data_IF_851912824153
#
_entry.id   IF_851912824153
#
_cell.length_a   1.000
_cell.length_b   1.000
_cell.length_c   1.000
_cell.angle_alpha   90.00
_cell.angle_beta   90.00
_cell.angle_gamma   90.00
#
_symmetry.space_group_name_H-M   'P 1'
#
loop_
_entity.id
_entity.type
_entity.pdbx_description
1 polymer ?
2 non-polymer ?
3 non-polymer ?
4 water ?
#
# COMPACT_ATOMS: atom_id res chain seq x y z
N UNK A 1 10.53 -1.80 20.61
CA UNK A 1 11.07 -1.82 19.23
C UNK A 1 10.00 -2.24 18.23
N UNK A 2 10.26 -2.00 16.95
CA UNK A 2 9.31 -2.37 15.90
C UNK A 2 9.99 -3.32 14.91
N UNK A 3 9.24 -4.29 14.41
CA UNK A 3 9.80 -5.24 13.45
C UNK A 3 9.99 -4.57 12.10
N UNK A 4 11.14 -4.83 11.48
CA UNK A 4 11.41 -4.29 10.16
C UNK A 4 11.07 -5.35 9.13
N UNK A 5 10.14 -5.02 8.25
CA UNK A 5 9.62 -5.99 7.30
C UNK A 5 10.16 -5.69 5.90
N UNK A 6 10.00 -6.65 5.00
CA UNK A 6 10.67 -6.60 3.71
C UNK A 6 9.66 -6.80 2.58
N UNK A 7 9.16 -5.70 2.00
CA UNK A 7 8.17 -5.80 0.92
C UNK A 7 8.70 -6.57 -0.29
N UNK A 8 7.85 -7.40 -0.87
CA UNK A 8 8.19 -8.12 -2.09
C UNK A 8 8.22 -7.15 -3.28
N UNK A 9 8.70 -7.60 -4.45
CA UNK A 9 9.03 -6.65 -5.52
C UNK A 9 7.95 -5.63 -5.91
N UNK A 10 6.72 -6.06 -6.17
CA UNK A 10 5.70 -5.11 -6.62
C UNK A 10 5.42 -4.05 -5.55
N UNK A 11 5.10 -4.48 -4.33
CA UNK A 11 4.82 -3.54 -3.25
C UNK A 11 5.99 -2.58 -3.06
N UNK A 12 7.21 -3.11 -3.05
CA UNK A 12 8.39 -2.27 -2.90
C UNK A 12 8.46 -1.21 -4.00
N UNK A 13 8.09 -1.59 -5.22
CA UNK A 13 8.18 -0.66 -6.34
C UNK A 13 7.20 0.50 -6.17
N UNK A 14 6.02 0.22 -5.62
CA UNK A 14 5.04 1.28 -5.39
C UNK A 14 5.50 2.21 -4.27
N UNK A 15 6.14 1.63 -3.25
CA UNK A 15 6.63 2.42 -2.13
C UNK A 15 7.72 3.37 -2.60
N UNK A 16 8.62 2.86 -3.44
CA UNK A 16 9.73 3.68 -3.92
C UNK A 16 9.27 4.76 -4.90
N UNK A 17 8.22 4.48 -5.66
CA UNK A 17 7.66 5.49 -6.56
C UNK A 17 7.04 6.62 -5.74
N UNK A 18 6.64 6.31 -4.51
CA UNK A 18 6.09 7.30 -3.60
C UNK A 18 7.18 8.06 -2.85
N UNK A 19 8.43 7.64 -3.00
CA UNK A 19 9.53 8.36 -2.38
C UNK A 19 10.38 7.53 -1.43
N UNK A 20 9.94 6.30 -1.13
CA UNK A 20 10.69 5.44 -0.21
C UNK A 20 12.08 5.14 -0.77
N UNK A 21 13.06 5.00 0.12
CA UNK A 21 14.46 4.88 -0.29
C UNK A 21 15.15 3.58 0.10
N UNK A 22 14.56 2.82 1.02
CA UNK A 22 15.21 1.61 1.52
C UNK A 22 14.46 0.33 1.18
N UNK A 23 14.92 -0.79 1.74
CA UNK A 23 14.33 -2.09 1.45
C UNK A 23 13.56 -2.72 2.61
N UNK A 24 13.81 -2.25 3.83
CA UNK A 24 13.03 -2.72 4.97
C UNK A 24 12.39 -1.56 5.72
N UNK A 25 11.19 -1.79 6.24
CA UNK A 25 10.38 -0.74 6.85
C UNK A 25 9.64 -1.29 8.06
N UNK A 26 9.26 -0.42 8.99
CA UNK A 26 8.26 -0.81 9.98
C UNK A 26 6.92 -0.83 9.26
N UNK A 27 5.93 -1.47 9.85
CA UNK A 27 4.61 -1.49 9.24
C UNK A 27 4.04 -0.08 9.12
N UNK A 28 4.34 0.76 10.11
CA UNK A 28 3.94 2.17 10.07
C UNK A 28 4.51 2.88 8.84
N UNK A 29 5.77 2.59 8.52
CA UNK A 29 6.42 3.20 7.37
C UNK A 29 5.85 2.67 6.05
N UNK A 30 5.58 1.37 6.00
CA UNK A 30 4.94 0.79 4.82
C UNK A 30 3.61 1.49 4.54
N UNK A 31 2.76 1.54 5.56
CA UNK A 31 1.45 2.16 5.43
C UNK A 31 1.56 3.63 5.02
N UNK A 32 2.49 4.36 5.62
CA UNK A 32 2.62 5.78 5.29
C UNK A 32 2.94 5.99 3.82
N UNK A 33 3.94 5.27 3.31
CA UNK A 33 4.35 5.41 1.92
C UNK A 33 3.25 4.94 0.98
N UNK A 34 2.52 3.91 1.39
CA UNK A 34 1.44 3.39 0.56
C UNK A 34 0.34 4.45 0.47
N UNK A 35 0.08 5.13 1.58
CA UNK A 35 -0.89 6.21 1.57
C UNK A 35 -0.44 7.34 0.68
N UNK A 36 0.86 7.61 0.68
CA UNK A 36 1.42 8.66 -0.16
C UNK A 36 1.29 8.29 -1.64
N UNK A 37 1.52 7.01 -1.95
CA UNK A 37 1.32 6.52 -3.31
C UNK A 37 -0.12 6.75 -3.78
N UNK A 38 -1.08 6.39 -2.93
CA UNK A 38 -2.49 6.54 -3.26
C UNK A 38 -2.86 8.00 -3.50
N UNK A 39 -2.34 8.90 -2.67
CA UNK A 39 -2.56 10.33 -2.88
C UNK A 39 -1.95 10.80 -4.20
N UNK A 40 -0.72 10.38 -4.46
CA UNK A 40 -0.01 10.78 -5.67
C UNK A 40 -0.72 10.31 -6.94
N UNK A 41 -1.26 9.09 -6.90
CA UNK A 41 -1.93 8.52 -8.07
C UNK A 41 -3.39 8.96 -8.15
N UNK A 42 -3.86 9.66 -7.12
CA UNK A 42 -5.25 10.10 -7.05
C UNK A 42 -6.22 8.93 -7.13
N UNK A 43 -5.92 7.86 -6.39
CA UNK A 43 -6.75 6.66 -6.45
C UNK A 43 -7.96 6.76 -5.54
N UNK A 44 -7.96 7.74 -4.64
CA UNK A 44 -9.08 7.88 -3.72
C UNK A 44 -10.31 8.39 -4.44
N UNK A 45 -11.47 8.03 -3.90
CA UNK A 45 -12.74 8.43 -4.47
C UNK A 45 -12.99 9.91 -4.21
N UNK A 46 -13.42 10.63 -5.25
CA UNK A 46 -13.62 12.07 -5.15
C UNK A 46 -14.66 12.43 -4.10
N UNK A 47 -15.73 11.64 -4.03
CA UNK A 47 -16.89 11.97 -3.19
C UNK A 47 -16.81 11.36 -1.79
N UNK A 48 -16.36 10.11 -1.71
CA UNK A 48 -16.11 9.47 -0.41
C UNK A 48 -14.62 9.13 -0.32
N UNK A 49 -13.86 10.05 0.26
CA UNK A 49 -12.41 10.07 0.08
C UNK A 49 -11.65 9.00 0.87
N UNK A 50 -12.36 8.28 1.73
CA UNK A 50 -11.77 7.13 2.42
C UNK A 50 -11.76 5.88 1.53
N UNK A 51 -12.47 5.93 0.41
CA UNK A 51 -12.51 4.81 -0.53
C UNK A 51 -11.37 4.89 -1.53
N UNK A 52 -10.69 3.76 -1.75
CA UNK A 52 -9.57 3.71 -2.69
C UNK A 52 -9.89 2.82 -3.89
N UNK A 53 -9.75 3.37 -5.09
CA UNK A 53 -10.02 2.66 -6.34
C UNK A 53 -8.73 2.09 -6.92
N UNK A 54 -8.71 0.77 -7.10
CA UNK A 54 -7.50 0.07 -7.54
C UNK A 54 -7.67 -0.54 -8.93
N UNK A 55 -8.89 -0.53 -9.44
CA UNK A 55 -9.21 -1.22 -10.69
C UNK A 55 -8.43 -0.73 -11.90
N UNK A 56 -7.93 0.50 -11.85
CA UNK A 56 -7.20 1.06 -12.98
C UNK A 56 -5.70 1.24 -12.70
N UNK A 57 -5.21 0.60 -11.63
CA UNK A 57 -3.84 0.81 -11.16
C UNK A 57 -3.20 -0.52 -10.75
N UNK A 58 -1.87 -0.63 -10.87
CA UNK A 58 -1.16 -1.84 -10.45
C UNK A 58 -1.38 -2.23 -8.98
N UNK A 59 -1.73 -1.26 -8.15
CA UNK A 59 -2.10 -1.55 -6.77
C UNK A 59 -3.22 -2.60 -6.75
N UNK A 60 -4.05 -2.59 -7.79
CA UNK A 60 -5.14 -3.55 -7.87
C UNK A 60 -4.67 -5.00 -7.98
N UNK A 61 -3.60 -5.21 -8.73
CA UNK A 61 -3.00 -6.54 -8.85
C UNK A 61 -2.35 -6.93 -7.54
N UNK A 62 -1.56 -6.00 -7.00
CA UNK A 62 -0.80 -6.23 -5.77
C UNK A 62 -1.69 -6.75 -4.66
N UNK A 63 -2.70 -5.97 -4.29
CA UNK A 63 -3.60 -6.33 -3.21
C UNK A 63 -4.51 -7.48 -3.61
N UNK A 64 -5.02 -7.44 -4.84
CA UNK A 64 -5.92 -8.47 -5.30
C UNK A 64 -7.37 -8.07 -5.09
N UNK A 65 -7.62 -6.77 -5.13
CA UNK A 65 -8.96 -6.24 -4.92
C UNK A 65 -9.29 -5.19 -5.98
N UNK A 66 -10.50 -4.63 -5.89
CA UNK A 66 -10.89 -3.55 -6.78
C UNK A 66 -11.08 -2.26 -5.99
N UNK A 67 -11.73 -2.35 -4.84
CA UNK A 67 -11.82 -1.21 -3.93
C UNK A 67 -11.59 -1.63 -2.49
N UNK A 68 -11.05 -0.71 -1.70
CA UNK A 68 -11.04 -0.85 -0.25
C UNK A 68 -11.14 0.52 0.40
N UNK A 69 -11.61 0.54 1.64
CA UNK A 69 -11.70 1.77 2.42
C UNK A 69 -10.53 1.83 3.40
N UNK A 70 -9.95 3.01 3.59
CA UNK A 70 -8.86 3.17 4.54
C UNK A 70 -9.33 2.94 5.98
N UNK A 71 -10.62 2.66 6.14
CA UNK A 71 -11.17 2.31 7.45
C UNK A 71 -10.97 0.82 7.75
N UNK A 72 -10.70 0.04 6.71
CA UNK A 72 -10.55 -1.41 6.85
C UNK A 72 -9.11 -1.78 7.17
N UNK A 73 -8.68 -1.50 8.40
CA UNK A 73 -7.27 -1.64 8.75
C UNK A 73 -6.80 -3.09 8.78
N UNK A 74 -7.67 -4.00 9.21
CA UNK A 74 -7.30 -5.41 9.27
C UNK A 74 -7.14 -5.96 7.86
N UNK A 75 -8.01 -5.53 6.95
CA UNK A 75 -7.93 -5.96 5.56
C UNK A 75 -6.66 -5.43 4.91
N UNK A 76 -6.33 -4.17 5.19
CA UNK A 76 -5.13 -3.56 4.62
C UNK A 76 -3.86 -4.22 5.15
N UNK A 77 -3.84 -4.50 6.45
CA UNK A 77 -2.71 -5.21 7.04
C UNK A 77 -2.55 -6.59 6.42
N UNK A 78 -3.67 -7.26 6.16
CA UNK A 78 -3.62 -8.60 5.57
C UNK A 78 -3.06 -8.54 4.15
N UNK A 79 -3.48 -7.53 3.39
CA UNK A 79 -3.02 -7.37 2.02
C UNK A 79 -1.51 -7.10 2.00
N UNK A 80 -1.02 -6.33 2.96
CA UNK A 80 0.41 -6.07 3.06
C UNK A 80 1.21 -7.32 3.44
N UNK A 81 0.70 -8.09 4.41
CA UNK A 81 1.41 -9.27 4.89
C UNK A 81 1.57 -10.31 3.78
N UNK A 82 0.63 -10.34 2.85
CA UNK A 82 0.74 -11.23 1.69
C UNK A 82 1.90 -10.80 0.78
N UNK A 83 2.38 -9.58 0.98
CA UNK A 83 3.40 -9.02 0.12
C UNK A 83 4.68 -8.64 0.88
N UNK A 84 5.01 -9.46 1.87
CA UNK A 84 6.29 -9.37 2.56
C UNK A 84 7.06 -10.66 2.33
N UNK A 85 8.38 -10.56 2.22
CA UNK A 85 9.24 -11.73 2.18
C UNK A 85 9.09 -12.52 3.48
N UNK A 86 8.71 -13.79 3.38
CA UNK A 86 8.50 -14.61 4.56
C UNK A 86 9.77 -15.36 4.97
X LIG B 1 -2.40 8.13 3.70
X LIG B 1 -3.39 8.40 4.39
X LIG B 1 -3.85 9.68 4.54
X LIG B 1 -3.45 10.69 3.56
X LIG B 1 -2.48 11.63 4.19
X LIG B 1 -1.41 11.97 3.67
X LIG B 1 -2.84 12.11 5.38
X LIG B 1 -4.12 11.70 5.99
X LIG B 1 -4.32 10.18 5.86
X LIG B 1 -4.02 7.38 5.14
X LIG B 1 -5.29 7.40 5.75
X LIG B 1 -6.39 8.23 5.24
X LIG B 1 -7.32 8.80 6.14
X LIG B 1 -8.36 9.60 5.69
X LIG B 1 -6.58 8.47 3.85
X LIG B 1 -5.76 7.86 2.98
X LIG B 1 -5.91 8.22 1.60
X LIG B 1 -4.58 8.04 0.86
X LIG B 1 -7.00 7.37 0.92
X LIG B 1 -7.60 9.29 3.37
X LIG B 1 -8.49 9.83 4.30
X LIG B 1 -9.51 10.58 3.87
X LIG B 1 -10.41 11.03 4.87
X LIG B 1 -3.21 6.30 5.71
X LIG B 1 -3.19 5.13 4.74
X LIG B 1 -4.14 5.07 3.71
X LIG B 1 -4.18 3.98 2.84
X LIG B 1 -3.23 2.93 3.01
X LIG B 1 -3.32 1.58 2.03
X LIG B 1 -2.23 3.01 4.02
X LIG B 1 -2.22 4.11 4.87
X LIG B 1 -4.00 5.99 7.00
X LIG B 1 -5.32 6.60 6.79
X LIG B 1 -4.08 4.53 7.37
X LIG B 1 -3.25 4.05 8.40
X LIG B 1 -3.26 2.71 8.74
X LIG B 1 -4.11 1.83 8.03
X LIG B 1 -4.05 0.20 8.37
X LIG B 1 -5.00 2.31 7.04
X LIG B 1 -4.97 3.66 6.71
X LIG C 1 -11.60 -4.38 9.01
X LIG C 1 -10.69 -4.48 7.84
X LIG C 1 -12.78 -3.56 8.64
X LIG C 1 -10.89 -3.76 10.15
X LIG C 1 -12.05 -5.73 9.39
#
# INVERSE_FOLDING_TARGET
>A
MEKLVQPTPLLLSLLKSAGAQKETFTMKEVLYHLGQYIMAKQLYDEKQQHIVHCSNDPLGELFGVQEFSVKEHRRIYAMISRNLVS
>B hetero
1 NUT O3 C25 N2 C29 C28 O2 N3 C27 C26 N1 C10 C9 C3 C2 C5 O1 C6 C8 C7 C4 C1 O C C18 C19 C24 C23 C22 CL1 C21 C20 C11 N C12 C17 C16 C15 CL C14 C13
>C hetero
1 SO4 S O1 O2 O3 O4
#
